data_IF_159566273972
#
_entry.id   IF_159566273972
#
_cell.length_a   1.000
_cell.length_b   1.000
_cell.length_c   1.000
_cell.angle_alpha   90.00
_cell.angle_beta   90.00
_cell.angle_gamma   90.00
#
_symmetry.space_group_name_H-M   'P 1'
#
loop_
_entity.id
_entity.type
_entity.pdbx_description
1 polymer ?
#
# COMPACT_ATOMS: atom_id res chain seq x y z
N UNK A 1 4.20 -0.53 -0.33
CA UNK A 1 5.68 -0.70 -0.22
C UNK A 1 5.31 -1.91 0.10
N UNK A 2 6.09 -3.05 -0.89
CA UNK A 2 7.06 -4.29 -0.29
C UNK A 2 7.98 -3.92 0.40
N UNK A 3 7.79 -4.54 1.81
CA UNK A 3 9.08 -4.97 2.71
C UNK A 3 10.27 -5.45 1.75
N UNK A 4 11.41 -4.36 2.22
CA UNK A 4 12.73 -5.04 1.41
C UNK A 4 13.48 -6.16 2.11
N UNK A 5 13.41 -6.53 3.19
CA UNK A 5 13.84 -7.65 3.84
C UNK A 5 12.97 -8.69 4.00
N UNK A 6 13.02 -9.88 3.53
CA UNK A 6 11.90 -10.92 3.83
C UNK A 6 13.16 -11.82 3.84
N UNK A 7 12.31 -12.55 5.26
CA UNK A 7 12.89 -13.63 5.67
C UNK A 7 12.45 -14.77 5.28
N UNK A 8 13.02 -16.29 5.35
CA UNK A 8 12.77 -17.10 4.35
C UNK A 8 11.42 -17.82 4.50
N UNK A 9 10.50 -17.65 6.13
CA UNK A 9 9.18 -18.06 6.10
C UNK A 9 8.19 -17.06 5.58
N UNK A 10 8.25 -15.92 6.00
CA UNK A 10 7.80 -14.75 5.08
C UNK A 10 7.51 -15.19 3.69
N UNK A 11 8.77 -15.96 3.14
CA UNK A 11 8.84 -15.94 1.39
C UNK A 11 7.77 -17.03 1.14
N UNK A 12 8.25 -18.22 2.35
CA UNK A 12 7.09 -19.58 1.90
C UNK A 12 6.26 -19.36 2.06
N UNK A 13 5.56 -19.08 3.19
CA UNK A 13 4.29 -18.03 3.05
C UNK A 13 3.88 -17.75 2.29
N UNK A 14 4.21 -16.42 1.93
CA UNK A 14 3.01 -15.55 0.83
C UNK A 14 3.60 -15.47 -0.70
N UNK A 15 4.96 -16.14 -1.26
CA UNK A 15 5.59 -16.00 -2.22
C UNK A 15 5.55 -17.31 -2.88
N UNK A 16 5.30 -18.70 -2.22
CA UNK A 16 5.52 -19.66 -2.94
C UNK A 16 3.95 -20.25 -3.67
N UNK A 17 4.48 -20.64 -5.11
CA UNK A 17 3.19 -20.77 -5.83
C UNK A 17 2.96 -22.44 -5.61
N UNK A 18 1.31 -22.51 -5.72
CA UNK A 18 0.78 -23.38 -5.95
C UNK A 18 0.43 -24.64 -7.01
N UNK A 19 0.58 -25.39 -7.12
CA UNK A 19 0.35 -26.36 -8.07
C UNK A 19 -0.31 -26.13 -9.52
N UNK A 20 -1.53 -25.43 -8.64
CA UNK A 20 -2.56 -24.29 -9.54
C UNK A 20 -2.18 -22.94 -10.43
N UNK A 21 -1.26 -22.51 -9.49
CA UNK A 21 -0.09 -21.35 -10.02
C UNK A 21 0.51 -21.67 -10.38
N UNK A 22 1.37 -22.40 -10.43
CA UNK A 22 2.67 -22.93 -11.58
C UNK A 22 2.28 -23.41 -12.86
N UNK A 23 0.68 -24.36 -12.68
CA UNK A 23 0.48 -24.40 -14.38
C UNK A 23 0.14 -23.26 -14.66
N UNK A 24 -0.53 -22.03 -14.49
CA UNK A 24 -0.98 -20.85 -15.35
C UNK A 24 -0.14 -20.10 -15.41
N UNK A 25 0.77 -20.12 -14.53
CA UNK A 25 2.06 -19.32 -15.33
C UNK A 25 2.88 -20.60 -16.55
N UNK A 26 2.99 -21.53 -16.46
CA UNK A 26 3.83 -22.67 -16.93
C UNK A 26 3.36 -22.23 -18.81
N UNK A 27 1.78 -21.44 -18.90
CA UNK A 27 1.11 -21.08 -20.12
C UNK A 27 2.09 -20.12 -20.58
N UNK A 28 2.99 -19.26 -20.12
CA UNK A 28 3.61 -18.01 -20.73
C UNK A 28 5.29 -18.81 -20.96
N UNK A 29 5.80 -17.65 -21.70
CA UNK A 29 7.31 -18.37 -22.59
C UNK A 29 7.97 -17.34 -21.97
N UNK A 30 9.10 -17.17 -21.51
CA UNK A 30 10.53 -16.69 -20.92
C UNK A 30 10.14 -15.71 -19.97
N UNK A 31 10.41 -14.50 -20.18
CA UNK A 31 10.57 -13.09 -19.61
C UNK A 31 9.05 -12.98 -19.27
N UNK A 32 8.02 -13.74 -19.75
CA UNK A 32 6.43 -13.19 -19.62
C UNK A 32 5.75 -13.87 -18.05
N UNK A 33 6.67 -15.63 -18.13
CA UNK A 33 6.50 -16.38 -17.19
C UNK A 33 6.93 -15.79 -15.14
N UNK A 34 8.23 -15.35 -15.34
CA UNK A 34 8.24 -14.90 -14.31
C UNK A 34 7.36 -13.53 -13.38
N UNK A 35 7.39 -12.66 -14.86
CA UNK A 35 6.08 -11.16 -14.49
C UNK A 35 5.25 -11.68 -14.42
N UNK A 36 4.38 -12.85 -15.01
CA UNK A 36 3.40 -13.20 -14.72
C UNK A 36 3.32 -13.67 -13.33
N UNK A 37 4.13 -14.57 -13.12
CA UNK A 37 3.98 -14.76 -11.19
C UNK A 37 4.17 -14.09 -10.34
N UNK A 38 5.18 -13.14 -10.45
CA UNK A 38 5.10 -12.11 -9.56
C UNK A 38 3.61 -11.00 -9.54
N UNK A 39 3.25 -11.50 -10.68
CA UNK A 39 1.96 -10.17 -10.70
C UNK A 39 0.88 -11.01 -9.97
N UNK A 40 0.48 -12.18 -10.07
CA UNK A 40 -0.24 -13.03 -9.49
C UNK A 40 0.31 -13.08 -7.78
N UNK A 41 1.18 -13.65 -7.53
CA UNK A 41 1.44 -13.58 -6.10
C UNK A 41 0.86 -11.93 -5.59
N UNK A 42 1.72 -11.02 -5.92
CA UNK A 42 1.65 -9.94 -5.43
C UNK A 42 0.18 -9.29 -5.79
N UNK A 43 -0.65 -9.58 -6.64
CA UNK A 43 -1.59 -8.96 -6.22
C UNK A 43 -2.81 -10.08 -5.15
N UNK A 44 -2.66 -11.32 -5.11
CA UNK A 44 -3.02 -12.10 -4.09
C UNK A 44 -3.01 -11.84 -2.78
N UNK A 45 -1.71 -10.90 -2.38
CA UNK A 45 -1.35 -10.21 -1.05
C UNK A 45 -2.08 -9.09 -0.89
N UNK A 46 -1.68 -7.95 -2.01
CA UNK A 46 -1.93 -6.40 -1.92
C UNK A 46 -2.81 -6.30 -2.32
N UNK A 47 -3.76 -7.17 -3.02
CA UNK A 47 -5.17 -6.31 -3.96
C UNK A 47 -4.82 -5.52 -5.26
N UNK A 48 -3.36 -5.27 -5.38
CA UNK A 48 -3.07 -4.48 -5.90
C UNK A 48 -2.05 -4.69 -7.51
N UNK A 49 -1.23 -4.28 -8.29
CA UNK A 49 -0.27 -4.40 -9.06
C UNK A 49 0.57 -3.45 -8.76
N UNK A 50 2.47 -3.57 -8.19
CA UNK A 50 3.05 -3.21 -8.13
C UNK A 50 3.24 -1.90 -9.65
N UNK A 51 3.40 -0.60 -8.63
CA UNK A 51 3.64 0.72 -9.61
C UNK A 51 5.06 0.52 -10.74
N UNK A 52 5.89 0.01 -10.16
CA UNK A 52 6.93 0.01 -10.58
C UNK A 52 8.09 -1.43 -10.75
N UNK A 53 8.90 -1.89 -11.10
CA UNK A 53 9.20 -3.33 -11.21
C UNK A 53 10.53 -3.22 -10.17
N UNK A 54 10.53 -1.76 -9.82
CA UNK A 54 11.80 -1.57 -8.45
C UNK A 54 10.88 -1.61 -7.09
N UNK A 55 9.50 -1.71 -7.08
CA UNK A 55 8.57 -2.32 -5.77
C UNK A 55 8.66 -4.02 -5.27
N UNK A 56 9.13 -4.71 -5.94
CA UNK A 56 9.52 -5.86 -5.92
C UNK A 56 11.44 -6.26 -5.38
N UNK A 57 11.57 -6.57 -4.05
CA UNK A 57 12.76 -7.20 -4.20
C UNK A 57 13.43 -7.82 -4.43
N UNK A 58 14.76 -7.77 -4.46
CA UNK A 58 15.40 -9.00 -5.17
C UNK A 58 15.47 -10.70 -4.92
N UNK A 59 15.19 -10.56 -3.58
CA UNK A 59 14.96 -11.80 -2.84
C UNK A 59 13.74 -12.69 -3.17
N UNK A 60 12.27 -11.78 -3.46
CA UNK A 60 11.14 -12.37 -4.01
C UNK A 60 11.22 -12.86 -5.63
N UNK A 61 11.93 -11.96 -6.47
CA UNK A 61 12.68 -12.05 -8.05
C UNK A 61 13.46 -13.64 -7.85
N UNK A 62 14.12 -13.70 -6.52
CA UNK A 62 15.29 -14.79 -7.32
C UNK A 62 14.29 -15.79 -6.40
N UNK A 63 13.39 -16.22 -5.19
CA UNK A 63 12.86 -17.37 -5.08
C UNK A 63 11.29 -17.62 -6.00
N UNK A 64 10.82 -16.92 -6.42
CA UNK A 64 10.48 -17.19 -7.43
C UNK A 64 10.70 -18.11 -8.82
N UNK A 65 11.97 -17.71 -9.31
CA UNK A 65 12.63 -17.51 -10.46
C UNK A 65 12.81 -19.26 -10.06
N UNK A 66 13.33 -19.67 -8.59
CA UNK A 66 13.95 -20.40 -8.38
C UNK A 66 12.75 -21.64 -8.52
N UNK A 67 11.53 -21.50 -7.98
CA UNK A 67 10.66 -22.60 -8.04
C UNK A 67 9.98 -22.68 -9.72
N UNK A 68 10.26 -21.74 -10.60
CA UNK A 68 10.10 -21.93 -11.87
C UNK A 68 11.07 -22.09 -12.57
N UNK A 69 12.08 -22.67 -12.03
CA UNK A 69 13.74 -23.45 -12.60
C UNK A 69 14.14 -22.25 -13.78
N UNK A 70 14.22 -21.06 -13.60
CA UNK A 70 14.50 -20.34 -14.55
C UNK A 70 15.43 -19.31 -14.03
N UNK A 71 16.32 -18.94 -14.85
CA UNK A 71 17.40 -17.62 -14.26
C UNK A 71 16.36 -15.74 -14.10
N UNK A 72 16.85 -15.85 -12.25
CA UNK A 72 16.07 -14.46 -12.22
C UNK A 72 16.40 -13.23 -12.79
N UNK A 73 17.78 -13.16 -13.74
CA UNK A 73 17.66 -12.35 -14.72
C UNK A 73 16.74 -11.54 -15.82
N UNK A 74 15.91 -13.24 -16.27
CA UNK A 74 14.74 -13.38 -16.73
C UNK A 74 13.70 -11.91 -16.74
N UNK A 75 13.31 -11.88 -15.33
CA UNK A 75 12.39 -10.75 -14.74
C UNK A 75 13.14 -9.15 -15.75
N UNK A 76 14.28 -8.71 -15.46
CA UNK A 76 14.43 -7.62 -16.44
C UNK A 76 14.15 -7.18 -17.90
N UNK A 77 14.17 -8.60 -18.26
CA UNK A 77 13.80 -8.77 -20.10
C UNK A 77 11.99 -8.91 -19.73
N UNK A 78 11.20 -8.71 -18.84
CA UNK A 78 10.36 -8.60 -18.87
C UNK A 78 9.54 -7.13 -18.96
N UNK A 79 8.49 -7.08 -19.61
CA UNK A 79 8.36 -5.30 -20.48
C UNK A 79 7.25 -5.05 -19.46
N UNK A 80 7.26 -3.95 -18.73
CA UNK A 80 6.33 -3.63 -17.97
C UNK A 80 5.76 -2.43 -18.30
N UNK A 81 5.95 -1.86 -19.57
CA UNK A 81 5.05 -0.87 -20.37
C UNK A 81 4.24 -1.65 -21.88
N UNK A 82 4.68 -2.57 -21.62
CA UNK A 82 4.13 -3.75 -22.99
C UNK A 82 2.56 -3.96 -22.65
N UNK A 83 2.11 -4.36 -24.11
CA UNK A 83 0.59 -5.00 -24.47
C UNK A 83 0.62 -6.29 -23.03
N UNK A 84 1.52 -7.17 -23.02
CA UNK A 84 1.61 -8.27 -22.36
C UNK A 84 1.11 -8.08 -20.70
N UNK A 85 2.05 -7.00 -19.88
CA UNK A 85 1.38 -6.48 -18.95
C UNK A 85 0.01 -6.49 -18.67
N UNK A 86 -1.06 -5.25 -19.30
CA UNK A 86 -1.98 -5.04 -19.74
C UNK A 86 -2.89 -6.42 -19.81
N UNK A 87 -2.54 -7.32 -20.22
CA UNK A 87 -3.00 -8.62 -20.55
C UNK A 87 -2.98 -9.47 -19.47
N UNK A 88 -2.12 -9.85 -18.87
CA UNK A 88 -1.39 -10.20 -17.21
C UNK A 88 -2.23 -9.60 -16.43
N UNK A 89 -2.36 -8.71 -16.45
CA UNK A 89 -3.24 -7.43 -15.00
C UNK A 89 -4.98 -8.22 -15.58
N UNK A 90 -5.58 -8.01 -17.04
CA UNK A 90 -6.29 -8.10 -16.41
C UNK A 90 -6.88 -9.74 -16.35
N UNK A 91 -6.12 -10.73 -16.50
CA UNK A 91 -6.42 -12.48 -16.36
C UNK A 91 -6.29 -12.12 -15.15
N UNK A 92 -5.47 -11.80 -14.58
CA UNK A 92 -5.45 -11.54 -12.96
C UNK A 92 -6.15 -11.09 -11.72
N UNK A 93 -6.72 -10.32 -12.76
CA UNK A 93 -8.31 -9.23 -11.89
C UNK A 93 -9.44 -10.53 -12.13
N UNK A 94 -9.22 -11.18 -13.42
CA UNK A 94 -10.49 -12.19 -13.72
C UNK A 94 -10.59 -13.30 -13.21
N UNK A 95 -9.22 -13.68 -12.79
CA UNK A 95 -9.19 -14.96 -11.82
C UNK A 95 -9.78 -14.76 -10.72
N UNK A 96 -9.08 -14.09 -9.82
CA UNK A 96 -9.80 -13.47 -8.27
C UNK A 96 -11.43 -13.04 -8.21
N UNK A 97 -11.94 -12.54 -9.74
CA UNK A 97 -13.75 -12.40 -9.35
C UNK A 97 -13.19 -10.62 -9.84
N UNK A 98 -12.10 -10.07 -9.51
CA UNK A 98 -12.38 -8.22 -9.65
C UNK A 98 -12.68 -8.07 -11.27
N UNK A 99 -13.40 -6.91 -11.33
CA UNK A 99 -13.16 -5.84 -12.18
C UNK A 99 -12.70 -5.28 -12.14
N UNK A 100 -12.22 -4.06 -13.90
CA UNK A 100 -11.94 -2.43 -13.28
C UNK A 100 -12.94 -1.91 -12.90
N UNK A 101 -12.67 -0.92 -11.91
CA UNK A 101 -13.39 -0.48 -11.07
C UNK A 101 -13.90 1.31 -12.71
N UNK A 102 -15.55 1.19 -12.24
CA UNK A 102 -15.82 2.43 -13.43
C UNK A 102 -15.95 3.66 -12.52
N UNK A 103 -16.29 4.43 -12.64
CA UNK A 103 -16.81 6.15 -12.34
C UNK A 103 -18.10 5.58 -11.71
N UNK A 104 -18.86 5.12 -11.78
CA UNK A 104 -20.41 4.64 -11.28
C UNK A 104 -19.73 3.84 -10.16
N UNK A 105 -19.06 2.85 -9.82
CA UNK A 105 -18.48 2.75 -8.71
C UNK A 105 -18.04 3.38 -7.55
N UNK A 106 -17.42 4.37 -7.89
CA UNK A 106 -16.76 5.50 -7.04
C UNK A 106 -18.23 6.33 -7.07
N UNK A 107 -18.61 6.49 -7.62
CA UNK A 107 -20.30 7.18 -7.21
C UNK A 107 -20.82 6.79 -6.36
N UNK A 108 -21.47 5.34 -6.67
CA UNK A 108 -22.03 4.36 -5.38
C UNK A 108 -21.48 4.07 -3.98
N UNK A 109 -19.94 4.41 -4.20
CA UNK A 109 -19.08 4.35 -3.12
C UNK A 109 -19.20 5.43 -2.32
N UNK A 110 -19.52 6.43 -3.15
CA UNK A 110 -19.82 7.90 -2.14
C UNK A 110 -20.39 8.18 -1.69
N UNK A 111 -21.91 7.55 -2.52
CA UNK A 111 -23.05 7.94 -1.94
C UNK A 111 -23.56 6.56 -0.56
N UNK A 112 -22.92 5.68 -0.47
CA UNK A 112 -22.58 4.84 0.26
C UNK A 112 -21.96 5.01 1.90
N UNK A 113 -20.68 6.02 1.23
CA UNK A 113 -20.10 6.77 2.57
C UNK A 113 -20.93 7.48 2.94
N UNK A 114 -21.88 8.62 2.46
CA UNK A 114 -23.11 9.43 3.26
C UNK A 114 -23.54 8.87 3.70
N UNK A 115 -24.15 7.71 3.21
CA UNK A 115 -24.97 7.49 3.98
C UNK A 115 -25.11 6.56 5.37
N UNK A 116 -23.60 6.08 4.98
CA UNK A 116 -23.34 5.04 6.46
C UNK A 116 -22.40 6.11 7.19
N UNK A 117 -21.23 6.67 7.16
CA UNK A 117 -20.57 7.38 7.95
C UNK A 117 -21.02 8.90 8.38
N UNK A 118 -21.67 9.38 7.87
CA UNK A 118 -22.11 10.95 8.38
C UNK A 118 -22.68 10.74 9.52
N UNK A 119 -24.09 10.15 8.97
CA UNK A 119 -24.85 9.77 10.37
C UNK A 119 -23.66 9.42 11.73
N UNK A 120 -23.00 8.84 11.62
CA UNK A 120 -22.51 8.58 12.66
C UNK A 120 -20.39 9.08 13.27
N UNK A 121 -20.44 10.30 12.34
CA UNK A 121 -19.49 11.40 12.67
C UNK A 121 -20.03 11.55 14.31
N UNK A 122 -19.42 11.08 15.57
CA UNK A 122 -19.21 11.57 16.77
C UNK A 122 -19.15 13.34 16.22
N UNK A 123 -20.04 13.99 16.76
CA UNK A 123 -19.90 15.69 16.87
C UNK A 123 -18.77 15.48 17.70
N UNK A 124 -17.06 15.84 17.23
CA UNK A 124 -16.06 16.04 18.65
C UNK A 124 -16.72 17.80 19.20
N UNK A 125 -17.39 16.84 20.43
CA UNK A 125 -17.67 18.12 21.33
C UNK A 125 -16.76 19.12 21.07
N UNK A 126 -16.93 20.16 20.96
CA UNK A 126 -15.90 21.52 21.26
C UNK A 126 -15.31 21.06 22.99
N UNK A 127 -14.38 20.65 23.09
CA UNK A 127 -13.65 20.62 24.33
C UNK A 127 -13.95 22.19 25.00
N UNK A 128 -14.92 22.60 25.81
CA UNK A 128 -15.50 23.89 26.07
C UNK A 128 -13.68 23.80 27.56
N UNK A 129 -12.82 24.04 26.88
CA UNK A 129 -11.19 24.60 27.99
C UNK A 129 -11.89 25.54 28.53
N UNK A 130 -12.37 25.60 29.72
CA UNK A 130 -12.44 26.34 30.70
C UNK A 130 -11.73 27.19 30.74
N UNK A 131 -11.49 28.39 30.01
CA UNK A 131 -10.38 29.24 29.74
C UNK A 131 -10.72 29.78 31.30
N UNK A 132 -9.39 29.38 32.34
CA UNK A 132 -8.85 29.56 33.40
C UNK A 132 -8.03 31.01 32.64
N UNK A 133 -9.08 31.91 32.27
CA UNK A 133 -8.22 33.45 32.52
C UNK A 133 -8.24 33.52 34.02
N UNK A 134 -6.40 34.01 33.77
CA UNK A 134 -6.28 35.02 35.20
C UNK A 134 -6.06 34.51 35.91
N UNK A 135 -4.93 34.02 36.36
CA UNK A 135 -4.09 34.45 37.70
C UNK A 135 -2.40 34.07 37.46
N UNK A 136 -1.54 33.68 36.61
CA UNK A 136 -0.28 33.83 36.14
C UNK A 136 0.54 34.53 35.11
N UNK A 137 -0.24 35.02 34.78
CA UNK A 137 0.66 36.27 33.73
C UNK A 137 1.20 37.59 34.37
N UNK A 138 0.07 38.34 34.76
CA UNK A 138 0.24 39.45 35.76
C UNK A 138 1.21 39.74 36.64
N UNK A 139 1.42 38.45 37.47
CA UNK A 139 2.21 38.55 38.72
C UNK A 139 3.66 38.73 38.21
N UNK A 140 4.12 38.64 37.34
CA UNK A 140 5.21 38.33 36.69
C UNK A 140 5.50 40.01 35.89
N UNK A 141 4.97 40.40 35.26
CA UNK A 141 5.13 41.74 34.91
C UNK A 141 5.21 43.24 35.82
N UNK A 142 4.18 42.51 36.91
CA UNK A 142 3.91 43.82 37.97
C UNK A 142 5.26 43.46 38.63
N UNK A 143 5.82 42.45 38.91
CA UNK A 143 7.57 42.13 39.46
C UNK A 143 8.60 42.71 38.99
N UNK A 144 8.59 42.60 37.55
CA UNK A 144 9.81 43.07 36.82
C UNK A 144 9.95 44.67 36.87
N UNK A 145 8.32 45.39 36.56
CA UNK A 145 8.55 46.65 36.37
C UNK A 145 8.79 47.45 37.79
N UNK A 146 9.00 46.81 38.99
CA UNK A 146 9.05 46.95 40.02
C UNK A 146 10.91 46.99 40.15
N UNK A 147 11.40 46.09 39.55
CA UNK A 147 12.48 46.13 39.91
C UNK A 147 13.24 47.00 38.94
N UNK A 148 12.89 47.26 37.98
CA UNK A 148 13.27 48.47 36.93
C UNK A 148 13.51 50.31 37.51
N UNK A 149 12.21 49.85 39.23
CA UNK A 149 12.16 51.45 38.95
C UNK A 149 12.91 51.83 40.69
N UNK A 150 13.75 50.59 40.85
CA UNK A 150 14.45 50.46 42.03
C UNK A 150 15.89 50.60 41.86
N UNK A 151 16.46 50.20 40.61
CA UNK A 151 18.07 50.56 40.48
C UNK A 151 18.21 51.91 39.59
N UNK A 152 17.14 53.11 39.67
CA UNK A 152 18.28 54.28 39.09
C UNK A 152 17.89 55.49 40.05
#
# INVERSE_FOLDING_TARGET
MVKANWDTEELIENWTLLPAELNLVGNKVGANQIGFAVLLKYFQIYARFPDSPKEIPDAIISYIAQQLQIPSNFYSDYDWQGRSITNHRAAIRKLFGFRVAKITDGEEMVDWLKAEIIPNEQRIEPIRGKTSEDTVGESNLKRFERNIKQNN
#
